data_IF_954177051970
#
_entry.id   IF_954177051970
#
_cell.length_a   1.000
_cell.length_b   1.000
_cell.length_c   1.000
_cell.angle_alpha   90.00
_cell.angle_beta   90.00
_cell.angle_gamma   90.00
#
_symmetry.space_group_name_H-M   'P 1'
#
loop_
_entity.id
_entity.type
_entity.pdbx_description
1 polymer ?
#
# COMPACT_ATOMS: atom_id res chain seq x y z
N UNK A 1 -22.88 3.95 -4.72
CA UNK A 1 -23.45 4.37 -5.61
C UNK A 1 -24.16 2.88 -6.54
N UNK A 2 -22.52 2.58 -7.24
CA UNK A 2 -23.05 1.48 -8.40
C UNK A 2 -23.02 0.24 -7.59
N UNK A 3 -22.74 -0.24 -6.15
CA UNK A 3 -23.38 -1.11 -5.52
C UNK A 3 -25.06 -1.34 -4.82
N UNK A 4 -24.94 0.13 -4.70
CA UNK A 4 -26.35 0.22 -4.22
C UNK A 4 -27.42 0.27 -4.86
N UNK A 5 -27.04 0.76 -6.23
CA UNK A 5 -27.90 0.42 -7.44
C UNK A 5 -28.28 -0.91 -7.87
N UNK A 6 -26.91 -1.82 -7.78
CA UNK A 6 -27.36 -3.18 -7.81
C UNK A 6 -27.82 -3.95 -7.07
N UNK A 7 -27.94 -3.20 -5.79
CA UNK A 7 -28.67 -3.77 -4.20
C UNK A 7 -30.00 -3.51 -4.48
N UNK A 8 -30.49 -2.70 -5.29
CA UNK A 8 -31.64 -2.28 -5.44
C UNK A 8 -32.38 -2.70 -6.50
N UNK A 9 -31.53 -3.10 -7.85
CA UNK A 9 -31.74 -4.10 -8.77
C UNK A 9 -32.35 -5.51 -8.23
N UNK A 10 -31.60 -5.89 -7.27
CA UNK A 10 -31.31 -7.72 -6.78
C UNK A 10 -33.32 -7.46 -6.05
N UNK A 11 -33.76 -6.61 -5.48
CA UNK A 11 -34.89 -6.66 -4.50
C UNK A 11 -36.01 -6.09 -5.31
N UNK A 12 -35.84 -5.58 -6.33
CA UNK A 12 -36.85 -5.47 -7.55
C UNK A 12 -37.67 -6.28 -7.90
N UNK A 13 -37.20 -7.28 -8.06
CA UNK A 13 -37.97 -8.40 -9.50
C UNK A 13 -38.25 -9.86 -8.87
N UNK A 14 -39.14 -10.26 -8.63
CA UNK A 14 -39.64 -11.25 -7.90
C UNK A 14 -39.55 -12.47 -9.21
N UNK A 15 -38.96 -13.47 -8.92
CA UNK A 15 -38.90 -14.65 -10.14
C UNK A 15 -38.73 -14.42 -11.32
N UNK A 16 -37.53 -13.10 -11.59
CA UNK A 16 -36.62 -13.38 -12.35
C UNK A 16 -35.22 -13.78 -12.50
N UNK A 17 -34.28 -14.22 -13.35
CA UNK A 17 -33.37 -14.53 -13.15
C UNK A 17 -32.19 -13.42 -12.72
N UNK A 18 -31.49 -13.74 -12.12
CA UNK A 18 -30.54 -12.61 -12.06
C UNK A 18 -29.41 -11.79 -13.40
N UNK A 19 -29.86 -12.93 -14.24
CA UNK A 19 -29.57 -12.58 -15.78
C UNK A 19 -30.71 -11.71 -16.77
N UNK A 20 -31.79 -12.27 -16.29
CA UNK A 20 -32.78 -11.86 -17.18
C UNK A 20 -33.31 -10.50 -16.86
N UNK A 21 -33.14 -9.75 -15.35
CA UNK A 21 -33.33 -8.72 -14.50
C UNK A 21 -32.25 -7.92 -15.15
N UNK A 22 -30.97 -8.09 -14.98
CA UNK A 22 -30.22 -7.20 -15.61
C UNK A 22 -30.12 -6.76 -17.29
N UNK A 23 -30.01 -7.04 -17.71
CA UNK A 23 -31.05 -7.23 -19.52
C UNK A 23 -31.86 -6.55 -19.52
N UNK A 24 -32.81 -6.65 -18.92
CA UNK A 24 -34.34 -5.77 -19.28
C UNK A 24 -34.02 -4.08 -18.46
N UNK A 25 -33.06 -4.06 -17.18
CA UNK A 25 -33.26 -2.92 -16.36
C UNK A 25 -32.22 -1.75 -16.16
N UNK A 26 -31.01 -2.88 -16.70
CA UNK A 26 -29.50 -2.24 -16.38
C UNK A 26 -29.61 -1.02 -17.86
N UNK A 27 -29.90 -1.28 -19.38
CA UNK A 27 -29.76 -0.81 -20.71
C UNK A 27 -30.66 0.61 -20.32
N UNK A 28 -31.34 0.58 -19.03
CA UNK A 28 -31.93 2.37 -19.31
C UNK A 28 -30.93 3.18 -18.07
N UNK A 29 -30.64 2.15 -17.02
CA UNK A 29 -29.51 2.69 -15.88
C UNK A 29 -28.03 2.80 -16.65
N UNK A 30 -27.92 2.32 -17.37
CA UNK A 30 -26.16 2.30 -17.38
C UNK A 30 -25.47 3.64 -18.06
N UNK A 31 -26.23 4.28 -18.94
CA UNK A 31 -26.03 5.44 -19.47
C UNK A 31 -25.86 6.70 -18.63
N UNK A 32 -27.26 6.52 -17.70
CA UNK A 32 -27.26 7.44 -16.10
C UNK A 32 -26.51 6.72 -15.39
N UNK A 33 -25.42 6.14 -14.70
CA UNK A 33 -24.42 5.50 -14.69
C UNK A 33 -23.16 5.95 -14.96
N UNK A 34 -22.81 5.82 -16.03
CA UNK A 34 -21.90 6.20 -16.66
C UNK A 34 -21.66 7.60 -16.52
N UNK A 35 -23.05 8.33 -17.00
CA UNK A 35 -22.84 10.06 -16.58
C UNK A 35 -22.66 10.57 -15.17
N UNK A 36 -22.96 10.13 -14.17
CA UNK A 36 -23.19 10.44 -13.05
C UNK A 36 -21.41 9.38 -12.28
N UNK A 37 -21.07 8.72 -13.01
CA UNK A 37 -19.86 8.47 -12.57
C UNK A 37 -18.09 9.45 -13.46
N UNK A 38 -18.80 9.88 -14.54
CA UNK A 38 -17.60 10.62 -15.07
C UNK A 38 -17.18 11.63 -14.58
N UNK A 39 -17.43 12.30 -13.73
CA UNK A 39 -17.02 13.40 -12.46
C UNK A 39 -16.68 13.28 -11.31
N UNK A 40 -16.59 11.74 -10.90
CA UNK A 40 -15.81 10.89 -9.68
C UNK A 40 -14.45 10.83 -9.81
N UNK A 41 -13.79 11.29 -9.07
CA UNK A 41 -12.31 11.39 -8.68
C UNK A 41 -11.59 9.73 -8.41
N UNK A 42 -10.90 9.72 -9.26
CA UNK A 42 -10.64 7.83 -9.15
C UNK A 42 -9.89 7.97 -7.95
N UNK A 43 -9.92 6.49 -7.63
CA UNK A 43 -9.42 6.17 -6.35
C UNK A 43 -7.77 6.05 -6.26
N UNK A 44 -7.31 6.69 -5.33
CA UNK A 44 -5.53 7.00 -5.16
C UNK A 44 -5.46 5.24 -4.90
N UNK A 45 -3.77 5.61 -5.16
CA UNK A 45 -3.26 3.93 -5.19
C UNK A 45 -3.31 3.63 -4.01
N UNK A 46 -3.18 4.02 -3.15
CA UNK A 46 -3.61 3.47 -1.52
C UNK A 46 -5.14 3.05 -1.59
N UNK A 47 -5.86 3.82 -1.92
CA UNK A 47 -7.04 3.12 -1.86
C UNK A 47 -7.41 1.87 -2.37
N UNK A 48 -7.24 1.90 -3.53
CA UNK A 48 -7.37 1.11 -4.48
C UNK A 48 -6.62 -0.54 -4.07
N UNK A 49 -5.25 -0.47 -3.45
CA UNK A 49 -4.55 -1.55 -2.48
C UNK A 49 -5.11 -2.00 -1.42
N UNK A 50 -5.93 -0.78 -0.28
CA UNK A 50 -6.17 -1.21 0.83
C UNK A 50 -7.71 -2.15 0.38
N UNK A 51 -8.48 -1.60 -0.77
CA UNK A 51 -9.74 -2.01 -1.25
C UNK A 51 -9.61 -3.76 -1.84
N UNK A 52 -8.24 -3.61 -2.45
CA UNK A 52 -8.01 -5.05 -2.57
C UNK A 52 -7.52 -6.24 -1.64
N UNK A 53 -7.09 -5.37 -0.15
CA UNK A 53 -6.80 -6.27 0.73
C UNK A 53 -7.71 -6.76 1.57
N UNK A 54 -8.85 -5.84 1.59
CA UNK A 54 -9.89 -6.22 2.50
C UNK A 54 -10.71 -7.00 1.57
N UNK A 55 -10.72 -7.09 0.17
CA UNK A 55 -12.00 -7.95 -0.65
C UNK A 55 -10.77 -9.25 -0.68
N UNK A 56 -10.02 -9.32 -0.97
CA UNK A 56 -8.89 -10.77 -1.64
C UNK A 56 -8.31 -11.09 -0.44
N UNK A 57 -7.89 -10.43 0.68
CA UNK A 57 -7.06 -10.59 1.43
C UNK A 57 -5.28 -10.89 0.41
N UNK A 58 -5.37 -10.20 -0.78
CA UNK A 58 -3.94 -10.67 -1.71
C UNK A 58 -4.14 -8.74 -1.36
N UNK A 59 -2.06 -8.73 -2.03
CA UNK A 59 -1.87 -7.27 -2.77
C UNK A 59 -1.63 -7.41 -4.13
N UNK A 60 -2.02 -6.50 -4.97
CA UNK A 60 -1.68 -5.83 -6.10
C UNK A 60 -0.36 -5.56 -6.18
N UNK A 61 0.64 -6.02 -7.09
CA UNK A 61 2.22 -5.98 -6.92
C UNK A 61 2.09 -4.68 -8.00
N UNK A 62 1.61 -4.88 -8.96
CA UNK A 62 1.19 -3.73 -10.08
C UNK A 62 0.89 -2.10 -9.37
N UNK A 63 -0.28 -2.52 -8.00
CA UNK A 63 -0.09 -1.51 -7.29
C UNK A 63 0.95 -1.35 -6.01
N UNK A 64 1.31 -2.19 -5.67
CA UNK A 64 2.11 -1.65 -4.77
C UNK A 64 3.71 -1.00 -4.80
N UNK A 65 3.99 -1.89 -6.33
CA UNK A 65 5.15 -1.11 -6.84
C UNK A 65 5.41 -0.71 -8.10
N UNK A 66 4.71 0.98 -8.41
CA UNK A 66 4.69 1.61 -9.31
C UNK A 66 5.92 1.03 -10.78
N UNK A 67 5.66 0.91 -11.64
CA UNK A 67 6.75 0.64 -12.59
C UNK A 67 8.14 1.60 -12.94
N UNK A 68 7.34 2.61 -13.15
CA UNK A 68 8.19 4.05 -13.32
C UNK A 68 8.75 4.12 -11.98
N UNK A 69 8.31 4.01 -10.81
CA UNK A 69 8.74 4.08 -9.60
C UNK A 69 10.18 3.43 -9.76
N UNK A 70 10.13 2.06 -9.69
CA UNK A 70 11.09 1.03 -9.29
C UNK A 70 11.91 1.39 -10.55
N UNK A 71 11.49 1.77 -11.63
CA UNK A 71 12.38 1.96 -12.76
C UNK A 71 13.61 3.04 -12.31
N UNK A 72 12.96 4.21 -11.77
CA UNK A 72 13.86 5.08 -11.05
C UNK A 72 15.00 4.64 -10.06
N UNK A 73 14.27 3.65 -8.81
CA UNK A 73 15.21 3.60 -8.29
C UNK A 73 16.45 2.48 -8.51
N UNK A 74 15.62 1.63 -9.46
CA UNK A 74 17.12 0.49 -10.22
C UNK A 74 18.17 1.77 -10.53
N UNK A 75 17.37 2.22 -11.37
CA UNK A 75 18.26 3.07 -12.60
C UNK A 75 19.09 4.17 -11.45
N UNK A 76 18.93 4.22 -10.45
CA UNK A 76 19.51 5.03 -9.33
C UNK A 76 20.63 4.18 -8.45
N UNK A 77 20.28 2.63 -8.80
CA UNK A 77 21.16 1.63 -7.68
C UNK A 77 20.80 1.32 -6.30
N UNK A 78 19.64 1.67 -5.86
CA UNK A 78 19.70 2.19 -4.72
C UNK A 78 18.86 0.77 -4.20
N UNK A 79 19.59 0.23 -3.05
CA UNK A 79 19.05 -1.13 -2.73
C UNK A 79 17.69 -1.37 -1.90
N UNK A 80 16.77 -2.22 -1.76
CA UNK A 80 15.66 -2.25 -0.66
C UNK A 80 16.76 -2.80 0.62
N UNK A 81 15.97 -2.17 2.14
CA UNK A 81 16.52 -2.29 3.01
C UNK A 81 16.60 -4.09 3.51
N UNK A 82 16.18 -4.78 2.76
CA UNK A 82 16.02 -6.29 2.78
C UNK A 82 17.15 -6.79 2.17
N UNK A 83 17.79 -6.22 1.15
CA UNK A 83 18.87 -6.80 0.44
C UNK A 83 20.10 -6.18 0.84
N UNK A 84 20.12 -5.35 2.02
CA UNK A 84 21.75 -4.73 2.52
C UNK A 84 22.06 -6.00 3.38
N UNK A 85 23.41 -6.05 3.12
CA UNK A 85 24.29 -6.91 4.15
C UNK A 85 24.54 -6.86 5.31
N UNK A 86 24.86 -7.96 5.91
CA UNK A 86 25.51 -7.61 7.50
C UNK A 86 26.09 -6.47 7.59
N UNK A 87 26.14 -5.97 8.27
CA UNK A 87 27.25 -4.52 8.43
C UNK A 87 26.71 -3.24 7.53
N UNK A 88 26.35 -3.33 6.53
CA UNK A 88 26.06 -2.80 5.58
C UNK A 88 25.05 -1.07 6.19
N UNK A 89 25.69 -0.37 4.99
CA UNK A 89 25.21 0.92 5.62
C UNK A 89 25.13 1.49 4.41
N UNK A 90 23.88 2.60 4.41
CA UNK A 90 23.55 3.41 3.07
C UNK A 90 21.86 3.81 2.56
N UNK A 91 22.23 4.28 1.32
CA UNK A 91 20.92 4.66 1.25
C UNK A 91 20.14 3.52 0.97
N UNK A 92 18.96 3.31 1.15
CA UNK A 92 18.00 1.74 0.83
C UNK A 92 16.56 2.36 1.02
N UNK A 93 15.77 1.80 0.23
CA UNK A 93 14.46 1.79 0.03
C UNK A 93 13.59 0.76 0.50
N UNK A 94 12.16 1.15 1.10
CA UNK A 94 11.57 0.06 1.74
C UNK A 94 9.94 0.24 1.47
N UNK A 95 8.80 -0.34 1.11
CA UNK A 95 7.70 -0.46 1.47
C UNK A 95 6.71 -0.65 2.36
N UNK A 96 6.32 0.16 3.09
CA UNK A 96 5.64 -0.38 4.38
C UNK A 96 4.24 -1.18 4.62
N UNK A 97 3.99 -2.15 5.41
CA UNK A 97 3.45 -2.97 5.19
C UNK A 97 2.66 -2.81 6.96
N UNK A 98 3.21 -2.69 7.75
CA UNK A 98 2.75 -2.49 9.29
C UNK A 98 3.57 -1.43 9.89
N UNK A 99 3.07 -0.48 10.73
CA UNK A 99 4.19 0.03 11.81
C UNK A 99 3.14 -0.35 13.40
N UNK A 100 4.57 -0.93 13.96
CA UNK A 100 4.20 -0.77 15.46
C UNK A 100 4.79 -0.33 16.57
N UNK A 101 4.40 0.70 17.38
CA UNK A 101 5.05 1.72 18.37
C UNK A 101 5.78 0.57 19.41
N UNK A 102 7.20 0.85 19.75
CA UNK A 102 7.81 0.46 20.91
C UNK A 102 8.15 0.76 21.89
N UNK A 103 8.33 0.66 23.23
CA UNK A 103 9.28 1.16 23.87
C UNK A 103 10.51 0.68 24.19
N UNK A 104 11.48 0.81 24.72
CA UNK A 104 12.56 0.61 25.53
C UNK A 104 12.38 0.44 26.97
N UNK A 105 13.03 -0.05 27.44
CA UNK A 105 13.22 -0.26 29.30
C UNK A 105 13.69 1.32 29.52
N UNK A 106 14.50 1.89 28.58
CA UNK A 106 14.76 3.47 28.99
C UNK A 106 14.27 4.32 28.67
N UNK A 107 12.80 3.96 28.20
CA UNK A 107 11.27 4.92 28.14
C UNK A 107 11.60 5.76 26.74
N UNK A 108 12.50 5.14 25.92
CA UNK A 108 12.95 5.82 24.31
C UNK A 108 11.91 4.98 23.07
N UNK A 109 11.08 6.09 22.61
CA UNK A 109 10.17 5.05 21.67
C UNK A 109 11.10 4.69 19.83
N UNK A 110 10.69 3.83 19.79
CA UNK A 110 10.67 3.85 18.42
C UNK A 110 9.93 2.66 17.86
N UNK A 111 9.89 2.51 16.15
CA UNK A 111 8.54 1.51 15.52
C UNK A 111 9.43 0.84 15.04
N UNK A 112 8.24 -0.57 15.01
CA UNK A 112 8.86 -1.89 14.12
C UNK A 112 8.48 -1.56 12.92
N UNK A 113 9.15 -1.42 11.71
CA UNK A 113 8.12 -1.12 10.48
C UNK A 113 8.50 -2.47 10.01
N UNK A 114 7.14 -3.25 9.47
CA UNK A 114 7.20 -4.40 8.63
C UNK A 114 7.06 -3.90 7.15
N UNK A 115 8.45 -4.44 6.42
CA UNK A 115 9.15 -3.85 5.33
C UNK A 115 8.74 -5.04 4.31
N UNK A 116 8.68 -4.76 3.18
CA UNK A 116 8.21 -5.63 1.96
C UNK A 116 9.17 -5.36 0.90
N UNK A 117 9.78 -5.61 -0.64
CA UNK A 117 10.37 -5.59 -1.27
C UNK A 117 9.62 -5.82 -2.79
N UNK A 118 10.13 -5.19 -3.95
CA UNK A 118 9.08 -6.07 -5.20
C UNK A 118 9.65 -7.44 -5.51
N UNK A 119 10.15 -8.37 -5.08
CA UNK A 119 10.19 -9.83 -4.69
C UNK A 119 9.56 -10.67 -3.61
N UNK A 120 8.81 -9.58 -2.98
CA UNK A 120 7.35 -9.86 -1.95
C UNK A 120 8.83 -10.76 -0.56
N UNK A 121 9.86 -9.77 -0.63
CA UNK A 121 10.15 -10.94 0.84
C UNK A 121 9.94 -9.71 1.57
N UNK A 122 9.95 -10.09 2.62
CA UNK A 122 9.75 -8.99 4.08
C UNK A 122 10.26 -9.24 5.32
N UNK A 123 10.38 -8.41 6.11
CA UNK A 123 11.17 -8.15 6.90
C UNK A 123 10.81 -7.14 7.99
N UNK A 124 11.99 -6.92 9.10
CA UNK A 124 11.29 -5.57 9.72
C UNK A 124 12.86 -4.75 10.16
N UNK A 125 12.08 -3.13 9.95
CA UNK A 125 13.01 -2.56 9.93
C UNK A 125 12.74 -1.43 11.49
N UNK A 126 14.14 -1.53 12.49
CA UNK A 126 13.69 -0.53 13.30
C UNK A 126 13.78 1.38 13.78
N UNK A 127 13.32 1.71 13.27
CA UNK A 127 12.78 3.17 12.95
C UNK A 127 12.70 4.00 14.20
N UNK A 128 13.75 4.36 15.09
CA UNK A 128 14.13 5.38 15.94
C UNK A 128 13.60 6.99 16.09
N UNK A 129 12.75 7.48 16.94
CA UNK A 129 12.30 8.50 17.35
C UNK A 129 10.68 8.46 16.45
N UNK A 130 9.69 9.57 15.95
CA UNK A 130 8.92 9.57 15.72
C UNK A 130 9.05 9.58 14.13
N UNK A 131 7.85 8.52 13.75
CA UNK A 131 7.47 8.78 12.65
C UNK A 131 6.64 9.82 11.70
N UNK A 132 6.97 9.90 10.52
CA UNK A 132 5.92 10.54 9.95
C UNK A 132 4.29 10.40 9.78
N UNK A 133 3.81 10.76 9.90
CA UNK A 133 2.48 10.43 9.78
C UNK A 133 1.30 9.94 8.36
N UNK A 134 2.07 10.02 7.74
CA UNK A 134 2.19 9.68 5.91
C UNK A 134 2.97 8.70 5.60
N UNK A 135 3.32 7.87 6.68
CA UNK A 135 4.06 6.30 6.61
C UNK A 135 3.00 5.12 7.17
N UNK A 136 2.17 5.11 5.86
CA UNK A 136 1.39 4.51 6.21
C UNK A 136 1.61 2.94 5.31
N UNK A 137 0.58 2.26 5.24
CA UNK A 137 1.05 0.69 4.20
C UNK A 137 0.84 1.09 2.99
N UNK A 138 1.45 0.63 1.97
CA UNK A 138 1.79 0.49 0.81
C UNK A 138 2.29 1.60 0.43
N UNK A 139 3.17 2.80 1.11
CA UNK A 139 3.98 3.83 1.10
C UNK A 139 5.24 3.09 0.56
N UNK A 140 6.39 3.89 -0.04
CA UNK A 140 7.48 3.66 -0.25
C UNK A 140 8.38 4.69 -0.17
N UNK A 141 9.55 4.18 0.61
CA UNK A 141 9.88 4.89 1.29
C UNK A 141 11.80 5.22 1.39
N UNK A 142 12.28 6.17 0.98
CA UNK A 142 14.25 5.96 1.10
C UNK A 142 14.30 6.53 2.58
N UNK A 143 15.36 5.94 3.04
CA UNK A 143 16.11 5.83 4.19
C UNK A 143 17.48 5.68 4.05
N UNK A 144 18.83 6.45 5.04
CA UNK A 144 20.28 6.07 5.34
C UNK A 144 19.96 5.34 6.41
N UNK A 145 20.01 3.49 5.91
CA UNK A 145 19.70 2.62 7.24
C UNK A 145 21.20 2.04 7.30
N UNK A 146 21.66 1.15 8.41
CA UNK A 146 22.34 0.32 8.71
C UNK A 146 21.64 -0.70 9.15
N UNK A 147 22.60 -2.15 8.70
CA UNK A 147 22.44 -3.49 9.05
C UNK A 147 23.19 -3.99 10.01
N UNK A 148 22.86 -4.01 11.21
CA UNK A 148 23.58 -4.37 12.00
C UNK A 148 23.34 -6.33 11.97
N UNK A 149 24.72 -7.21 12.16
CA UNK A 149 24.86 -8.49 12.26
C UNK A 149 23.67 -8.97 13.68
N UNK A 150 23.94 -8.53 14.56
CA UNK A 150 23.19 -8.65 15.51
C UNK A 150 21.94 -8.52 15.82
N UNK A 151 21.73 -7.08 15.74
CA UNK A 151 20.26 -6.48 15.70
C UNK A 151 19.59 -6.33 14.72
N UNK A 152 19.82 -6.63 13.79
CA UNK A 152 19.01 -6.60 12.23
C UNK A 152 18.84 -4.78 11.97
N UNK A 153 18.17 -4.29 10.33
CA UNK A 153 18.32 -3.46 9.93
C UNK A 153 17.30 -2.22 11.25
N UNK A 154 18.30 -0.83 11.00
CA UNK A 154 17.49 0.48 11.72
C UNK A 154 18.10 1.83 10.84
N UNK A 155 16.97 2.56 11.54
CA UNK A 155 17.35 4.23 10.71
C UNK A 155 16.86 5.13 11.76
N UNK A 156 17.31 6.13 11.81
CA UNK A 156 16.12 7.34 12.36
C UNK A 156 15.09 8.06 11.84
N UNK A 157 13.81 8.37 12.26
CA UNK A 157 13.11 8.93 11.64
C UNK A 157 13.13 10.06 10.81
N UNK A 158 14.55 10.99 11.41
CA UNK A 158 15.15 12.24 10.55
C UNK A 158 15.08 11.72 9.06
N UNK A 159 15.76 10.97 8.81
CA UNK A 159 16.45 10.41 7.65
C UNK A 159 15.93 9.68 6.39
N UNK A 160 14.65 9.53 7.19
CA UNK A 160 13.39 8.42 6.46
C UNK A 160 12.58 9.84 5.32
N UNK A 161 12.71 9.78 3.97
CA UNK A 161 11.29 10.56 2.94
C UNK A 161 10.89 9.68 1.95
N UNK A 162 9.68 10.00 1.79
CA UNK A 162 8.88 9.38 1.20
C UNK A 162 9.59 9.73 -0.32
N UNK A 163 9.17 8.59 -1.22
CA UNK A 163 9.51 8.31 -2.45
C UNK A 163 8.61 8.93 -3.32
N UNK A 164 7.08 8.47 -2.85
CA UNK A 164 5.89 9.30 -3.48
C UNK A 164 5.31 10.12 -2.65
N UNK A 165 4.77 11.04 -3.02
CA UNK A 165 3.40 11.73 -2.42
C UNK A 165 2.40 11.59 -2.93
#
# INVERSE_FOLDING_TARGET
IIIENYNSLKKSKFGMTLRQAKKKDAEPILPKLIEETQDVEDWTRIEKLQMYQDMCSATRDDLAFPDELMTKIRSANVKSVLQMDPGEKGIAWFCVVETIKKTTKNKKTFYRVKITDEESNTGWLRVWGQIPNSMQPYTIWLTNASNDPNWGASTSAAKVRPLVK
#
